data_IF_325515000788
#
_entry.id   IF_325515000788
#
_cell.length_a   1.000
_cell.length_b   1.000
_cell.length_c   1.000
_cell.angle_alpha   90.00
_cell.angle_beta   90.00
_cell.angle_gamma   90.00
#
_symmetry.space_group_name_H-M   'P 1'
#
loop_
_entity.id
_entity.type
_entity.pdbx_description
1 polymer ?
#
# COMPACT_ATOMS: atom_id res chain seq x y z
N UNK A 1 40.08 -18.79 -24.80
CA UNK A 1 38.76 -19.67 -24.44
C UNK A 1 38.22 -19.59 -23.09
N UNK A 2 39.00 -19.08 -22.01
CA UNK A 2 38.14 -18.62 -20.65
C UNK A 2 37.06 -17.78 -20.63
N UNK A 3 37.27 -16.96 -21.25
CA UNK A 3 36.47 -15.67 -21.31
C UNK A 3 35.02 -16.27 -21.92
N UNK A 4 35.02 -16.72 -22.82
CA UNK A 4 33.66 -17.36 -23.17
C UNK A 4 32.64 -18.08 -22.71
N UNK A 5 33.89 -19.26 -22.22
CA UNK A 5 32.89 -20.01 -21.16
C UNK A 5 32.70 -19.62 -19.95
N UNK A 6 33.18 -18.69 -19.57
CA UNK A 6 32.49 -17.82 -18.33
C UNK A 6 30.80 -17.14 -18.80
N UNK A 7 31.30 -16.12 -20.12
CA UNK A 7 30.13 -15.55 -20.33
C UNK A 7 29.17 -16.42 -20.84
N UNK A 8 29.27 -17.73 -21.50
CA UNK A 8 28.01 -18.52 -21.56
C UNK A 8 27.31 -19.13 -20.42
N UNK A 9 28.39 -18.93 -19.12
CA UNK A 9 27.65 -19.46 -17.53
C UNK A 9 26.91 -18.08 -17.53
N UNK A 10 27.70 -16.92 -17.53
CA UNK A 10 26.64 -15.77 -16.84
C UNK A 10 25.61 -15.90 -17.66
N UNK A 11 25.34 -15.93 -19.50
CA UNK A 11 24.04 -15.56 -19.62
C UNK A 11 23.13 -16.64 -19.33
N UNK A 12 23.42 -17.83 -19.26
CA UNK A 12 22.58 -18.85 -18.70
C UNK A 12 22.07 -18.93 -17.42
N UNK A 13 22.84 -18.26 -16.29
CA UNK A 13 22.41 -17.70 -15.14
C UNK A 13 21.87 -16.74 -15.38
N UNK A 14 21.96 -15.65 -15.75
CA UNK A 14 21.36 -14.28 -16.24
C UNK A 14 19.93 -14.93 -16.43
N UNK A 15 19.68 -15.69 -17.59
CA UNK A 15 18.33 -16.16 -18.55
C UNK A 15 17.49 -16.76 -17.13
N UNK A 16 18.15 -17.64 -16.88
CA UNK A 16 17.44 -18.39 -15.62
C UNK A 16 16.95 -17.71 -14.32
N UNK A 17 17.87 -16.72 -14.28
CA UNK A 17 17.58 -15.32 -13.17
C UNK A 17 16.30 -15.10 -13.36
N UNK A 18 16.25 -14.37 -14.24
CA UNK A 18 15.15 -13.31 -14.75
C UNK A 18 14.07 -13.88 -15.15
N UNK A 19 13.82 -15.00 -15.54
CA UNK A 19 12.81 -16.06 -15.81
C UNK A 19 11.94 -16.26 -13.57
N UNK A 20 12.98 -16.45 -13.49
CA UNK A 20 12.43 -17.26 -11.68
C UNK A 20 12.02 -15.65 -10.87
N UNK A 21 12.86 -15.09 -11.45
CA UNK A 21 13.03 -13.65 -10.48
C UNK A 21 11.37 -12.79 -11.01
N UNK A 22 11.29 -13.05 -12.12
CA UNK A 22 9.99 -12.13 -12.81
C UNK A 22 8.91 -12.81 -12.70
N UNK A 23 9.15 -14.15 -12.48
CA UNK A 23 7.99 -15.57 -12.08
C UNK A 23 7.42 -15.49 -10.81
N UNK A 24 8.19 -15.16 -9.90
CA UNK A 24 8.10 -14.84 -7.85
C UNK A 24 7.57 -14.14 -8.13
N UNK A 25 8.00 -12.96 -8.58
CA UNK A 25 7.45 -11.29 -8.12
C UNK A 25 6.18 -11.13 -8.27
N UNK A 26 5.67 -11.91 -10.16
CA UNK A 26 4.50 -11.76 -9.99
C UNK A 26 3.55 -12.37 -9.39
N UNK A 27 3.50 -13.25 -9.46
CA UNK A 27 2.78 -14.86 -8.20
C UNK A 27 2.81 -13.83 -7.40
N UNK A 28 3.67 -13.70 -6.32
CA UNK A 28 3.46 -12.63 -5.10
C UNK A 28 2.93 -11.70 -5.73
N UNK A 29 3.46 -10.49 -6.41
CA UNK A 29 2.31 -9.44 -6.84
C UNK A 29 1.10 -9.74 -6.58
N UNK A 30 0.67 -10.69 -7.67
CA UNK A 30 -1.12 -11.05 -7.80
C UNK A 30 -1.42 -11.43 -6.30
N UNK A 31 -1.06 -12.15 -5.30
CA UNK A 31 -1.43 -12.55 -4.21
C UNK A 31 -1.34 -11.13 -3.16
N UNK A 32 -0.28 -10.13 -3.24
CA UNK A 32 -0.56 -8.99 -2.41
C UNK A 32 -1.45 -8.53 -2.96
N UNK A 33 -2.02 -8.13 -4.30
CA UNK A 33 -2.73 -7.09 -4.68
C UNK A 33 -4.53 -7.62 -4.31
N UNK A 34 -4.46 -8.95 -3.79
CA UNK A 34 -5.97 -9.50 -4.09
C UNK A 34 -6.16 -9.31 -2.17
N UNK A 35 -4.85 -9.23 -1.47
CA UNK A 35 -4.75 -8.72 0.43
C UNK A 35 -5.04 -7.09 -0.10
N UNK A 36 -4.95 -6.32 -0.86
CA UNK A 36 -5.15 -4.90 -1.03
C UNK A 36 -6.61 -4.21 -1.75
N UNK A 37 -7.42 -5.10 -1.74
CA UNK A 37 -8.88 -4.95 -2.22
C UNK A 37 -9.46 -4.18 -1.38
N UNK A 38 -9.23 -4.70 0.15
CA UNK A 38 -9.60 -3.77 1.32
C UNK A 38 -9.40 -2.11 1.07
N UNK A 39 -8.83 -1.69 0.02
CA UNK A 39 -8.53 -0.23 -0.05
C UNK A 39 -9.76 0.06 -0.75
N UNK A 40 -10.47 -0.75 -1.73
CA UNK A 40 -11.60 -0.20 -2.40
C UNK A 40 -12.65 -0.81 -2.09
N UNK A 41 -13.06 -1.89 -1.09
CA UNK A 41 -14.35 -1.93 -0.35
C UNK A 41 -14.26 -2.06 0.72
N UNK A 42 -13.42 -1.40 1.92
CA UNK A 42 -13.18 -0.98 3.04
C UNK A 42 -13.13 0.35 3.11
N UNK A 43 -12.17 1.23 2.67
CA UNK A 43 -11.46 2.27 2.81
C UNK A 43 -12.04 3.31 1.48
N UNK A 44 -12.62 2.35 0.63
CA UNK A 44 -13.38 3.17 -0.48
C UNK A 44 -12.45 3.98 -1.71
N UNK A 45 -11.64 3.50 -1.85
CA UNK A 45 -10.84 4.47 -2.70
C UNK A 45 -10.94 3.98 -4.06
N UNK A 46 -10.91 4.56 -5.59
CA UNK A 46 -11.18 4.24 -6.97
C UNK A 46 -10.22 3.54 -7.14
N UNK A 47 -10.73 2.79 -8.18
CA UNK A 47 -10.00 1.60 -9.01
C UNK A 47 -8.23 2.13 -9.31
N UNK A 48 -8.64 3.70 -10.04
CA UNK A 48 -7.00 4.12 -10.44
C UNK A 48 -6.28 4.23 -8.99
N UNK A 49 -6.93 4.53 -7.94
CA UNK A 49 -6.05 4.36 -6.73
C UNK A 49 -5.14 3.32 -6.18
N UNK A 50 -6.03 2.38 -6.44
CA UNK A 50 -6.38 1.07 -6.19
C UNK A 50 -4.95 0.42 -7.32
N UNK A 51 -5.08 0.39 -8.72
CA UNK A 51 -4.51 -0.20 -9.35
C UNK A 51 -2.94 0.47 -9.63
N UNK A 52 -2.93 1.48 -9.13
CA UNK A 52 -1.84 2.77 -8.68
C UNK A 52 -0.68 1.94 -8.09
N UNK A 53 -1.39 2.42 -6.74
CA UNK A 53 -1.01 1.62 -5.31
C UNK A 53 -0.07 0.23 -5.86
N UNK A 54 -0.71 -0.58 -6.65
CA UNK A 54 -0.73 -1.72 -6.48
C UNK A 54 0.77 -1.93 -7.33
N UNK A 55 0.72 -0.87 -8.40
CA UNK A 55 1.75 -0.84 -9.67
C UNK A 55 3.07 -0.20 -8.88
N UNK A 56 2.51 0.21 -8.17
CA UNK A 56 4.00 1.20 -7.38
C UNK A 56 4.49 0.21 -6.19
N UNK A 57 3.87 -0.72 -5.79
CA UNK A 57 4.25 -2.02 -4.44
C UNK A 57 5.16 -2.82 -5.43
N UNK A 58 5.32 -3.10 -6.72
CA UNK A 58 6.11 -3.90 -7.48
C UNK A 58 7.39 -4.27 -7.17
N UNK A 59 7.88 -2.74 -7.50
CA UNK A 59 9.45 -3.00 -6.92
C UNK A 59 9.92 -3.12 -5.34
N UNK A 60 9.13 -3.10 -4.64
CA UNK A 60 9.22 -3.71 -3.05
C UNK A 60 9.41 -5.00 -3.01
N UNK A 61 8.12 -5.51 -3.47
CA UNK A 61 8.06 -6.74 -4.06
C UNK A 61 9.61 -7.64 -4.49
N UNK A 62 9.45 -7.03 -6.05
CA UNK A 62 10.59 -7.65 -6.73
C UNK A 62 11.80 -7.52 -5.73
N UNK A 63 12.57 -6.53 -5.21
CA UNK A 63 13.80 -6.37 -4.04
C UNK A 63 13.40 -7.57 -3.14
N UNK A 64 12.53 -7.87 -2.40
CA UNK A 64 12.65 -9.01 -1.49
C UNK A 64 12.90 -10.39 -1.90
N UNK A 65 12.54 -10.71 -3.31
CA UNK A 65 12.46 -11.91 -3.99
C UNK A 65 13.92 -12.09 -4.65
N UNK A 66 14.58 -11.23 -5.10
CA UNK A 66 15.37 -11.14 -6.10
C UNK A 66 16.89 -11.91 -5.29
N UNK A 67 16.90 -11.96 -3.86
CA UNK A 67 17.92 -12.15 -3.24
C UNK A 67 17.76 -13.95 -3.53
N UNK A 68 16.70 -14.43 -3.18
CA UNK A 68 16.28 -16.12 -3.52
C UNK A 68 16.31 -16.43 -4.61
N UNK A 69 15.79 -15.71 -5.72
CA UNK A 69 15.55 -16.06 -6.92
C UNK A 69 16.80 -16.02 -7.45
N UNK A 70 18.39 -15.26 -7.03
CA UNK A 70 19.66 -15.48 -7.45
C UNK A 70 20.47 -16.65 -6.54
N UNK A 71 20.21 -17.04 -5.60
CA UNK A 71 20.17 -18.00 -4.71
C UNK A 71 20.17 -19.36 -5.62
N UNK A 72 18.80 -19.69 -5.92
CA UNK A 72 18.03 -20.39 -6.29
C UNK A 72 19.01 -20.52 -7.66
N UNK A 73 18.89 -19.37 -8.68
CA UNK A 73 19.22 -19.71 -10.08
C UNK A 73 20.62 -20.40 -10.26
N UNK A 74 21.73 -19.74 -9.15
CA UNK A 74 22.93 -20.36 -9.30
C UNK A 74 23.00 -21.96 -8.66
N UNK A 75 22.23 -22.34 -7.91
CA UNK A 75 22.06 -23.64 -7.43
C UNK A 75 21.87 -24.45 -8.87
N UNK A 76 20.66 -24.12 -9.49
CA UNK A 76 20.58 -24.52 -10.57
C UNK A 76 21.36 -24.56 -11.73
N UNK A 77 21.82 -23.29 -11.67
CA UNK A 77 22.92 -23.88 -13.07
C UNK A 77 24.15 -24.21 -12.90
N UNK A 78 24.79 -24.36 -11.56
CA UNK A 78 25.33 -25.29 -11.13
C UNK A 78 25.40 -26.62 -11.13
N UNK A 79 23.90 -27.16 -10.60
CA UNK A 79 23.63 -28.32 -10.33
C UNK A 79 23.34 -29.03 -12.15
N UNK A 80 22.70 -27.83 -13.41
CA UNK A 80 22.84 -28.42 -14.67
C UNK A 80 24.25 -28.41 -15.07
N UNK A 81 25.41 -28.01 -14.98
CA UNK A 81 26.38 -28.14 -15.59
C UNK A 81 27.05 -28.65 -15.07
N UNK A 82 27.06 -29.87 -14.05
CA UNK A 82 27.17 -30.96 -13.26
C UNK A 82 26.65 -32.44 -13.93
N UNK A 83 25.69 -32.26 -14.08
CA UNK A 83 24.66 -33.20 -14.42
C UNK A 83 24.84 -33.94 -16.11
N UNK A 84 24.91 -32.55 -16.52
CA UNK A 84 25.41 -32.68 -18.20
C UNK A 84 27.17 -32.75 -18.35
N UNK A 85 28.19 -33.14 -17.76
CA UNK A 85 29.36 -32.75 -17.53
C UNK A 85 29.98 -31.37 -18.62
N UNK A 86 28.82 -30.52 -18.28
CA UNK A 86 29.04 -29.08 -18.97
C UNK A 86 30.83 -28.60 -17.53
N UNK A 87 30.52 -28.90 -16.52
CA UNK A 87 31.76 -28.52 -15.95
C UNK A 87 32.70 -29.22 -16.06
N UNK A 88 32.87 -30.05 -16.77
CA UNK A 88 34.33 -30.50 -17.07
C UNK A 88 34.89 -29.79 -18.46
N UNK A 89 34.55 -28.87 -19.04
CA UNK A 89 34.98 -28.11 -20.19
C UNK A 89 35.97 -27.35 -19.27
N UNK A 90 35.45 -27.02 -18.06
CA UNK A 90 36.25 -25.57 -17.50
C UNK A 90 37.71 -26.47 -17.14
N UNK A 91 37.55 -27.43 -16.53
CA UNK A 91 38.90 -28.43 -15.82
C UNK A 91 39.74 -28.85 -16.92
N UNK A 92 39.30 -29.04 -18.07
CA UNK A 92 39.87 -29.60 -19.75
C UNK A 92 40.62 -28.70 -19.89
N UNK A 93 39.81 -27.13 -19.96
CA UNK A 93 40.52 -25.80 -20.59
C UNK A 93 41.26 -25.19 -19.17
N UNK A 94 42.25 -25.72 -18.27
CA UNK A 94 42.46 -25.32 -17.17
C UNK A 94 42.24 -24.48 -16.20
N UNK A 95 41.25 -24.40 -15.83
CA UNK A 95 40.49 -23.37 -14.90
C UNK A 95 40.38 -24.06 -14.04
N UNK A 96 40.86 -23.59 -13.02
CA UNK A 96 40.66 -24.03 -11.46
C UNK A 96 39.33 -24.04 -10.52
N UNK A 97 39.48 -24.74 -10.05
CA UNK A 97 37.70 -24.41 -9.05
C UNK A 97 38.08 -23.36 -8.23
N UNK A 98 38.98 -22.66 -7.96
CA UNK A 98 39.07 -21.41 -7.28
C UNK A 98 39.26 -20.43 -8.27
N UNK A 99 39.36 -20.32 -8.88
CA UNK A 99 38.91 -19.30 -10.28
C UNK A 99 37.40 -19.71 -10.72
N UNK A 100 36.96 -20.47 -10.95
CA UNK A 100 35.35 -20.40 -11.18
C UNK A 100 34.71 -19.91 -9.46
N UNK A 101 35.06 -20.60 -8.04
CA UNK A 101 34.86 -19.96 -7.46
C UNK A 101 34.85 -17.97 -7.49
N UNK A 102 35.83 -18.07 -7.80
CA UNK A 102 36.26 -15.98 -7.46
C UNK A 102 35.23 -15.79 -8.54
N UNK A 103 35.03 -16.35 -9.48
CA UNK A 103 34.32 -15.41 -10.91
C UNK A 103 32.85 -15.46 -10.40
N UNK A 104 32.22 -16.68 -10.00
CA UNK A 104 30.99 -16.16 -8.93
C UNK A 104 30.81 -15.20 -7.84
N UNK A 105 31.92 -15.45 -7.09
CA UNK A 105 31.85 -13.92 -6.57
C UNK A 105 31.77 -12.62 -6.32
N UNK A 106 32.56 -12.37 -7.76
CA UNK A 106 32.58 -11.42 -8.24
C UNK A 106 31.00 -10.85 -9.15
N UNK A 107 30.33 -11.86 -9.71
CA UNK A 107 29.04 -11.49 -9.94
C UNK A 107 27.91 -11.58 -8.73
N UNK A 108 27.79 -12.33 -7.59
CA UNK A 108 27.34 -12.01 -6.51
C UNK A 108 27.58 -11.13 -5.82
N UNK A 109 28.81 -10.24 -5.69
CA UNK A 109 29.14 -8.70 -5.45
C UNK A 109 28.42 -7.79 -6.47
N UNK A 110 28.28 -8.08 -7.47
CA UNK A 110 27.40 -7.50 -8.48
C UNK A 110 26.21 -7.41 -8.69
N UNK A 111 25.57 -8.26 -8.44
CA UNK A 111 24.26 -8.49 -7.98
C UNK A 111 23.65 -7.79 -6.24
N UNK A 112 24.54 -8.13 -5.77
CA UNK A 112 24.17 -7.26 -4.26
C UNK A 112 24.76 -6.06 -4.03
N UNK A 113 24.88 -5.25 -5.12
CA UNK A 113 25.36 -3.66 -5.89
C UNK A 113 23.71 -3.65 -6.29
N UNK A 114 23.33 -3.92 -6.96
CA UNK A 114 21.91 -3.82 -7.79
C UNK A 114 21.14 -3.84 -7.12
N UNK A 115 20.97 -4.75 -6.04
CA UNK A 115 20.29 -4.93 -4.85
C UNK A 115 19.86 -4.00 -3.54
N UNK A 116 21.16 -3.28 -3.77
CA UNK A 116 21.35 -2.45 -2.69
C UNK A 116 20.56 -1.16 -3.30
N UNK A 117 20.91 -1.03 -4.81
CA UNK A 117 20.51 0.29 -5.25
C UNK A 117 18.78 0.14 -5.37
N UNK A 118 18.05 -0.48 -5.64
CA UNK A 118 16.63 -1.28 -5.90
C UNK A 118 16.56 -0.98 -4.57
N UNK A 119 16.60 -1.28 -3.33
CA UNK A 119 16.21 -1.42 -1.99
C UNK A 119 16.20 -0.15 -1.24
N UNK A 120 17.60 0.76 -2.06
CA UNK A 120 18.14 1.87 -0.98
C UNK A 120 17.12 3.25 -2.22
N UNK A 121 16.94 3.27 -3.34
CA UNK A 121 16.51 4.35 -3.64
C UNK A 121 15.27 4.12 -4.86
N UNK A 122 14.94 2.67 -5.39
CA UNK A 122 13.80 2.59 -5.75
C UNK A 122 12.49 2.10 -4.95
N UNK A 123 12.76 1.77 -4.04
CA UNK A 123 11.55 1.14 -3.07
C UNK A 123 11.19 2.53 -2.62
N UNK A 124 12.15 3.41 -1.63
CA UNK A 124 11.53 4.14 -0.67
C UNK A 124 10.84 5.36 -1.99
N UNK A 125 10.86 5.86 -3.01
CA UNK A 125 10.50 6.62 -3.94
C UNK A 125 9.08 5.97 -4.17
N UNK A 126 9.13 4.98 -4.92
CA UNK A 126 8.17 4.12 -5.14
C UNK A 126 6.91 3.92 -4.29
N UNK A 127 7.41 3.56 -2.99
CA UNK A 127 6.54 3.41 -1.71
C UNK A 127 5.62 4.81 -1.63
N UNK A 128 6.56 5.92 -1.24
CA UNK A 128 6.64 7.08 -1.02
C UNK A 128 5.36 7.60 -2.41
N UNK A 129 5.74 7.50 -3.28
CA UNK A 129 4.65 7.97 -4.47
C UNK A 129 3.42 7.19 -4.66
N UNK A 130 3.28 5.68 -4.46
CA UNK A 130 2.29 4.97 -4.19
C UNK A 130 1.20 5.47 -2.90
N UNK A 131 1.98 6.30 -1.89
CA UNK A 131 1.09 6.49 -0.43
C UNK A 131 0.21 7.78 -0.86
N UNK A 132 0.91 8.34 -1.60
CA UNK A 132 0.52 10.06 -2.29
C UNK A 132 -0.77 9.96 -2.90
N UNK A 133 -0.95 8.87 -3.79
CA UNK A 133 -2.11 8.49 -4.32
C UNK A 133 -3.34 8.22 -3.46
N UNK A 134 -3.03 7.21 -2.19
CA UNK A 134 -4.07 7.03 -0.93
C UNK A 134 -4.49 8.50 -0.42
N UNK A 135 -3.13 9.02 0.20
CA UNK A 135 -3.52 10.22 0.67
C UNK A 135 -4.21 11.81 -0.22
N UNK A 136 -3.94 11.75 -1.36
CA UNK A 136 -4.74 12.38 -2.88
C UNK A 136 -5.96 12.25 -3.05
N UNK A 137 -6.16 10.80 -2.78
CA UNK A 137 -7.58 10.35 -3.25
C UNK A 137 -8.49 10.97 -2.42
N UNK A 138 -9.49 12.05 -2.83
CA UNK A 138 -10.24 12.50 -2.33
C UNK A 138 -11.21 11.58 -1.89
N UNK A 139 -12.47 11.55 -0.71
CA UNK A 139 -13.15 10.51 -0.25
C UNK A 139 -14.48 10.67 -1.41
N UNK A 140 -14.04 10.43 -2.62
CA UNK A 140 -15.52 10.64 -4.00
C UNK A 140 -16.28 9.18 -3.35
N UNK A 141 -15.99 8.31 -3.03
CA UNK A 141 -16.51 7.36 -3.00
C UNK A 141 -17.62 6.87 -1.59
N UNK A 142 -16.92 7.88 -0.58
CA UNK A 142 -17.75 7.99 0.36
C UNK A 142 -19.71 7.44 0.33
N UNK A 143 -20.02 8.26 -0.82
CA UNK A 143 -21.43 7.57 -0.73
C UNK A 143 -21.75 6.29 -1.03
N UNK A 144 -20.41 5.35 -2.06
CA UNK A 144 -20.42 3.92 -1.98
C UNK A 144 -19.80 3.09 -0.92
N UNK A 145 -19.25 3.62 0.26
CA UNK A 145 -19.22 3.01 0.90
C UNK A 145 -20.49 3.13 2.08
N UNK A 146 -21.27 3.60 1.90
CA UNK A 146 -22.26 3.48 2.85
C UNK A 146 -23.40 2.55 2.17
N UNK A 147 -23.39 1.42 3.39
CA UNK A 147 -23.78 0.74 3.41
C UNK A 147 -25.27 0.53 4.43
N UNK A 148 -26.12 -0.61 4.08
CA UNK A 148 -27.76 -0.89 4.97
C UNK A 148 -26.65 -1.11 5.95
N UNK A 149 -27.55 -1.48 7.35
CA UNK A 149 -27.01 -1.60 8.35
C UNK A 149 -26.06 -1.82 9.15
N UNK A 150 -24.93 -1.38 8.95
CA UNK A 150 -23.02 -0.99 8.84
C UNK A 150 -23.12 0.15 9.79
N UNK A 151 -21.99 -0.13 10.74
CA UNK A 151 -21.33 0.85 11.53
C UNK A 151 -20.75 0.96 10.12
N UNK A 152 -20.09 2.21 9.54
CA UNK A 152 -18.52 2.39 9.16
C UNK A 152 -17.98 3.38 9.60
N UNK A 153 -16.96 3.29 10.09
CA UNK A 153 -15.86 4.17 10.53
C UNK A 153 -14.87 3.83 9.98
N UNK A 154 -14.70 4.41 8.77
CA UNK A 154 -13.53 4.36 7.82
C UNK A 154 -13.01 5.49 7.71
N UNK A 155 -13.30 6.48 8.05
CA UNK A 155 -13.15 7.96 8.61
C UNK A 155 -12.60 7.94 9.84
N UNK A 156 -11.31 8.67 10.07
CA UNK A 156 -10.85 8.67 11.52
C UNK A 156 -11.87 10.09 11.90
N UNK A 157 -11.88 9.36 13.42
CA UNK A 157 -13.01 10.28 14.57
C UNK A 157 -14.66 10.34 13.82
N UNK A 158 -14.97 9.71 13.02
CA UNK A 158 -16.16 10.01 12.33
C UNK A 158 -16.75 8.46 11.89
N UNK A 159 -18.03 8.17 12.53
CA UNK A 159 -19.05 7.06 12.52
C UNK A 159 -20.32 7.36 12.08
N UNK A 160 -21.09 6.67 10.77
CA UNK A 160 -21.86 6.70 10.46
C UNK A 160 -22.54 5.54 10.11
N UNK A 161 -24.05 5.35 10.40
CA UNK A 161 -24.46 3.88 10.57
C UNK A 161 -26.06 4.80 9.77
N UNK A 162 -26.54 4.14 8.43
CA UNK A 162 -28.33 4.05 7.94
C UNK A 162 -28.77 2.66 7.47
N UNK A 163 -30.05 2.57 8.13
CA UNK A 163 -30.86 2.12 8.45
C UNK A 163 -31.14 1.43 7.18
N UNK A 164 -31.63 2.42 6.44
CA UNK A 164 -32.21 1.77 4.63
C UNK A 164 -31.64 3.28 4.12
N UNK A 165 -31.52 2.60 2.75
CA UNK A 165 -30.64 3.71 1.51
C UNK A 165 -31.63 2.62 0.48
N UNK A 166 -32.43 4.33 -0.45
CA UNK A 166 -32.62 3.80 -1.37
C UNK A 166 -31.76 4.07 -2.53
N UNK A 167 -32.17 3.34 -3.88
CA UNK A 167 -31.71 3.26 -5.33
C UNK A 167 -31.47 4.98 -5.83
N UNK A 168 -32.01 6.00 -4.93
CA UNK A 168 -31.78 7.51 -5.29
C UNK A 168 -31.34 7.79 -4.56
N UNK A 169 -30.73 6.75 -3.49
CA UNK A 169 -29.50 7.87 -2.31
C UNK A 169 -30.27 8.44 -1.24
N UNK A 170 -31.43 8.10 -0.69
CA UNK A 170 -32.02 8.80 -0.17
C UNK A 170 -32.05 7.69 1.42
N UNK A 171 -31.85 8.34 2.54
CA UNK A 171 -31.36 7.40 3.97
C UNK A 171 -32.43 8.14 4.72
N UNK A 172 -32.72 6.71 5.32
CA UNK A 172 -33.49 6.71 6.37
C UNK A 172 -32.99 5.95 7.91
N UNK A 173 -33.47 6.61 9.05
CA UNK A 173 -32.82 6.27 10.21
C UNK A 173 -31.39 6.51 10.05
N UNK A 174 -30.42 7.89 10.21
CA UNK A 174 -29.49 7.76 10.36
C UNK A 174 -28.62 8.27 11.76
N UNK A 175 -27.46 7.65 11.84
CA UNK A 175 -26.60 8.13 13.06
C UNK A 175 -25.71 8.55 12.14
N UNK A 176 -25.12 9.58 13.06
CA UNK A 176 -23.67 10.12 12.59
C UNK A 176 -22.86 10.43 13.84
N UNK A 177 -21.77 10.26 13.99
CA UNK A 177 -20.66 10.51 15.40
C UNK A 177 -19.70 10.72 14.46
N UNK A 178 -19.35 11.97 15.02
CA UNK A 178 -18.46 13.04 14.35
C UNK A 178 -17.62 13.79 16.00
N UNK A 179 -16.30 12.81 15.95
CA UNK A 179 -15.64 13.29 17.36
C UNK A 179 -14.24 14.09 16.47
N UNK A 180 -14.23 14.42 15.56
CA UNK A 180 -13.16 15.23 14.77
C UNK A 180 -12.31 16.69 15.49
N UNK A 181 -13.45 16.68 16.30
CA UNK A 181 -12.80 18.14 17.13
C UNK A 181 -13.07 17.48 18.52
N UNK A 182 -11.46 17.29 19.00
CA UNK A 182 -10.87 17.17 20.07
C UNK A 182 -11.24 17.83 21.70
N UNK A 183 -12.37 18.81 21.19
CA UNK A 183 -13.16 19.61 22.40
C UNK A 183 -14.38 18.93 22.49
N UNK A 184 -14.98 18.69 21.58
CA UNK A 184 -16.63 17.74 21.91
C UNK A 184 -16.73 16.95 20.62
N UNK A 185 -17.65 15.84 21.36
CA UNK A 185 -18.05 15.32 20.40
C UNK A 185 -19.81 15.14 19.91
N UNK A 186 -20.08 15.30 18.55
CA UNK A 186 -21.23 15.31 18.11
C UNK A 186 -21.66 13.92 18.00
N UNK A 187 -22.92 13.90 18.42
CA UNK A 187 -23.71 12.64 18.16
C UNK A 187 -25.26 12.96 17.03
N UNK A 188 -25.35 13.22 15.90
CA UNK A 188 -26.88 13.47 14.95
C UNK A 188 -27.91 12.34 14.84
N UNK A 189 -28.88 11.87 15.31
CA UNK A 189 -29.86 10.99 14.80
C UNK A 189 -30.83 12.14 13.93
N UNK A 190 -31.35 11.49 12.64
CA UNK A 190 -32.01 11.96 11.60
C UNK A 190 -32.88 10.87 10.89
N UNK A 191 -34.16 11.04 10.75
CA UNK A 191 -35.07 10.01 10.55
C UNK A 191 -35.17 10.09 8.72
N UNK A 192 -34.84 10.93 8.11
CA UNK A 192 -34.35 11.32 6.78
C UNK A 192 -32.94 12.22 6.37
N UNK A 193 -32.13 11.66 5.51
CA UNK A 193 -31.06 12.22 4.80
C UNK A 193 -31.23 12.31 3.02
N UNK A 194 -30.62 12.94 2.61
CA UNK A 194 -29.99 12.26 1.33
C UNK A 194 -28.57 13.56 0.82
N UNK A 195 -27.56 13.08 -0.10
CA UNK A 195 -26.10 13.11 -0.16
C UNK A 195 -26.71 13.94 -1.48
N UNK A 196 -25.84 15.34 -1.57
CA UNK A 196 -26.06 16.34 -2.41
C UNK A 196 -24.46 16.89 -2.59
N UNK A 197 -24.28 16.81 -3.74
CA UNK A 197 -23.15 17.76 -4.46
C UNK A 197 -23.14 18.69 -5.08
N UNK A 198 -22.26 19.50 -4.56
CA UNK A 198 -22.33 21.05 -5.04
C UNK A 198 -20.63 21.26 -5.14
N UNK A 199 -20.25 22.06 -6.48
CA UNK A 199 -18.89 22.23 -6.61
C UNK A 199 -17.62 21.50 -6.19
N UNK A 200 -18.09 19.98 -6.50
CA UNK A 200 -16.77 19.06 -6.03
C UNK A 200 -17.05 19.06 -4.56
N UNK A 201 -17.93 19.45 -3.77
CA UNK A 201 -18.22 19.53 -1.95
C UNK A 201 -19.25 18.17 -2.14
N UNK A 202 -19.25 16.95 -1.26
CA UNK A 202 -20.44 16.65 -0.90
C UNK A 202 -20.64 17.34 0.50
N UNK A 203 -22.09 16.74 0.78
CA UNK A 203 -22.96 17.40 1.91
C UNK A 203 -23.92 16.63 2.15
N UNK A 204 -24.35 15.85 3.48
CA UNK A 204 -25.44 15.10 3.94
C UNK A 204 -26.43 16.26 4.30
N UNK A 205 -28.00 16.44 3.58
CA UNK A 205 -28.50 17.10 4.28
C UNK A 205 -29.66 16.12 4.83
N UNK A 206 -29.54 16.24 6.44
CA UNK A 206 -30.60 15.49 7.19
C UNK A 206 -31.89 16.33 7.19
N UNK A 207 -32.56 15.71 7.62
CA UNK A 207 -34.12 16.11 7.77
C UNK A 207 -34.98 15.27 9.21
N UNK A 208 -35.26 16.25 10.30
CA UNK A 208 -36.18 15.56 11.06
C UNK A 208 -35.35 14.72 12.41
N UNK A 209 -34.66 15.37 12.89
CA UNK A 209 -33.57 14.93 13.95
C UNK A 209 -33.17 15.59 15.12
N UNK A 210 -32.04 15.54 15.26
CA UNK A 210 -31.40 15.65 16.95
C UNK A 210 -29.98 16.11 17.04
N UNK A 211 -28.98 16.83 17.37
CA UNK A 211 -27.80 17.00 17.88
C UNK A 211 -27.44 16.85 19.27
N UNK A 212 -26.92 15.88 19.62
CA UNK A 212 -26.36 15.79 21.30
C UNK A 212 -24.65 16.01 21.11
N UNK A 213 -24.38 17.43 21.99
CA UNK A 213 -23.40 17.47 21.90
C UNK A 213 -23.23 17.87 22.80
N UNK A 214 -21.83 16.68 23.03
CA UNK A 214 -20.83 16.37 24.26
C UNK A 214 -19.75 17.10 24.54
N UNK A 215 -19.35 18.12 25.96
CA UNK A 215 -18.16 18.26 25.76
C UNK A 215 -17.26 17.40 26.33
N UNK A 216 -16.13 16.97 25.77
CA UNK A 216 -15.49 15.98 26.39
C UNK A 216 -14.40 16.76 27.84
N UNK A 217 -14.67 18.20 28.13
CA UNK A 217 -13.65 18.72 28.93
C UNK A 217 -14.23 18.56 30.11
N UNK A 218 -16.12 18.75 30.27
CA UNK A 218 -16.79 18.59 31.35
C UNK A 218 -17.84 17.54 30.72
N UNK A 219 -17.96 16.44 31.52
CA UNK A 219 -18.29 15.14 31.53
C UNK A 219 -20.14 15.26 31.51
N UNK A 220 -20.28 15.95 31.79
CA UNK A 220 -22.07 16.15 32.52
C UNK A 220 -22.94 17.53 31.81
N UNK A 221 -22.25 18.23 30.87
CA UNK A 221 -22.70 19.07 29.98
C UNK A 221 -23.07 18.39 28.53
N UNK A 222 -24.59 17.72 28.49
CA UNK A 222 -24.89 17.40 27.18
C UNK A 222 -25.95 18.50 26.54
N UNK A 223 -25.47 18.90 25.58
CA UNK A 223 -26.47 20.06 24.98
C UNK A 223 -27.49 19.08 23.79
N UNK A 224 -28.91 19.17 24.01
CA UNK A 224 -29.52 18.25 22.98
C UNK A 224 -29.96 19.44 22.04
N UNK A 225 -30.07 19.69 21.13
CA UNK A 225 -30.61 20.67 19.82
C UNK A 225 -31.52 19.89 18.66
N UNK A 226 -32.63 20.29 18.80
CA UNK A 226 -33.85 19.77 18.10
C UNK A 226 -33.23 20.67 16.41
N UNK A 227 -33.71 19.41 15.21
CA UNK A 227 -33.61 20.46 13.97
C UNK A 227 -34.53 20.03 13.08
N UNK A 228 -34.93 20.71 12.24
CA UNK A 228 -35.93 20.76 11.20
C UNK A 228 -35.01 20.09 9.53
N UNK A 229 -33.93 20.57 9.80
CA UNK A 229 -33.19 20.28 8.57
C UNK A 229 -31.56 20.35 9.21
N UNK A 230 -30.60 20.29 8.68
CA UNK A 230 -29.25 20.84 8.86
C UNK A 230 -28.61 20.31 7.78
N UNK A 231 -27.65 20.63 7.36
CA UNK A 231 -26.24 19.92 6.48
C UNK A 231 -24.55 19.87 7.41
N UNK A 232 -24.49 18.57 6.69
CA UNK A 232 -23.28 18.03 7.27
C UNK A 232 -22.29 18.22 6.37
N UNK A 233 -21.11 18.72 5.94
CA UNK A 233 -20.17 18.66 5.15
C UNK A 233 -19.02 17.39 4.92
N UNK A 234 -19.12 16.43 4.52
CA UNK A 234 -18.18 15.39 3.98
C UNK A 234 -17.03 15.24 3.92
N UNK A 235 -16.83 16.79 3.00
CA UNK A 235 -15.21 17.29 2.02
C UNK A 235 -14.17 17.10 3.41
N UNK A 236 -14.89 17.61 4.60
CA UNK A 236 -13.76 18.16 5.76
C UNK A 236 -13.19 16.52 6.39
N UNK A 237 -13.94 15.80 5.89
CA UNK A 237 -13.41 14.75 6.65
C UNK A 237 -12.32 14.02 5.87
N UNK A 238 -11.44 13.47 6.72
CA UNK A 238 -10.16 12.71 6.51
C UNK A 238 -10.11 11.28 6.64
N UNK A 239 -9.82 10.74 5.61
CA UNK A 239 -9.46 8.87 5.61
C UNK A 239 -8.52 8.33 7.06
N UNK A 240 -8.81 7.68 7.64
CA UNK A 240 -7.70 6.85 8.41
C UNK A 240 -6.33 6.74 7.96
N UNK A 241 -5.63 7.00 6.50
CA UNK A 241 -4.44 7.27 6.42
C UNK A 241 -3.75 7.75 7.35
N UNK A 242 -2.71 6.56 7.46
CA UNK A 242 -1.41 7.64 8.11
C UNK A 242 -0.71 7.95 7.57
N UNK A 243 -0.64 9.26 8.16
CA UNK A 243 0.09 10.55 7.97
C UNK A 243 1.23 10.89 8.11
N UNK A 244 1.96 10.01 8.89
CA UNK A 244 3.61 9.63 9.11
C UNK A 244 3.98 8.09 7.88
N UNK A 245 5.27 8.64 7.33
CA UNK A 245 5.37 7.42 6.57
C UNK A 245 6.19 6.74 7.54
N UNK A 246 5.82 4.87 7.02
CA UNK A 246 6.63 3.94 7.71
C UNK A 246 8.19 4.34 7.82
N UNK A 247 8.91 3.58 8.31
CA UNK A 247 10.41 3.46 8.44
C UNK A 247 11.37 2.96 7.19
N UNK A 248 10.50 2.17 6.57
CA UNK A 248 10.64 1.29 5.20
C UNK A 248 10.46 2.26 4.02
N UNK A 249 9.90 3.32 4.42
CA UNK A 249 9.46 3.90 3.09
C UNK A 249 10.16 5.76 3.21
N UNK A 250 10.67 5.78 4.25
CA UNK A 250 11.97 7.14 4.14
C UNK A 250 13.46 6.59 3.18
N UNK A 251 13.27 7.99 2.59
CA UNK A 251 14.93 7.95 2.19
C UNK A 251 15.87 7.81 3.30
N UNK A 252 17.38 6.82 2.85
CA UNK A 252 17.96 6.49 3.92
C UNK A 252 18.92 7.89 3.82
N UNK A 253 18.64 9.06 3.78
CA UNK A 253 19.03 10.28 4.01
C UNK A 253 18.98 10.91 4.70
N UNK A 254 17.65 10.80 5.27
CA UNK A 254 16.50 11.02 5.88
C UNK A 254 17.17 10.61 7.05
N UNK A 255 16.85 8.95 7.17
CA UNK A 255 17.05 8.77 8.65
C UNK A 255 18.79 8.07 8.98
N UNK A 256 19.81 8.53 8.25
CA UNK A 256 20.84 8.81 8.28
C UNK A 256 21.16 10.53 9.12
N UNK A 257 20.26 11.26 8.49
CA UNK A 257 20.27 12.73 9.50
C UNK A 257 19.44 12.37 10.89
N UNK A 258 18.51 11.61 10.84
CA UNK A 258 17.49 11.54 12.02
C UNK A 258 19.13 10.71 13.03
N UNK A 259 19.32 9.78 12.66
CA UNK A 259 20.45 8.83 13.71
C UNK A 259 21.58 10.41 13.85
N UNK A 260 22.10 11.13 12.91
CA UNK A 260 22.58 11.87 13.55
C UNK A 260 22.73 12.90 14.51
N UNK A 261 21.04 13.56 14.44
CA UNK A 261 20.61 14.33 15.43
C UNK A 261 20.15 13.74 16.67
N UNK A 262 19.82 12.56 16.91
CA UNK A 262 20.13 11.69 17.61
C UNK A 262 21.10 11.08 18.64
N UNK A 263 22.10 11.56 18.10
CA UNK A 263 23.85 11.52 18.97
C UNK A 263 24.44 12.35 18.96
#
# INVERSE_FOLDING_TARGET
MEKIIFRKFFYDLLSFFLVTSLGLSIITWVIQSVNYLDLISNDGHGFKVYFSFIALNFPKIFSKIIIFSYFISLFYIIQKYQSSNEILIFWTNGISKINLVNWILKISILFTIIQLFISNLIVPFSQDTSRDFIRSSNIDLFTSLITEKKFIDTVKDFTIFVEEIDQQGNMKDIYLKDSVNSENTQIIYARSGMIYEKDSEKFIILKFGQILDISNKKKEEAKIIKFNETVFNLSKLKTKSTTFPKIQELKSNILITCIKNFM
#
